data_IF_234562407809
#
_entry.id   IF_234562407809
#
_cell.length_a   1.000
_cell.length_b   1.000
_cell.length_c   1.000
_cell.angle_alpha   90.00
_cell.angle_beta   90.00
_cell.angle_gamma   90.00
#
_symmetry.space_group_name_H-M   'P 1'
#
loop_
_entity.id
_entity.type
_entity.pdbx_description
1 polymer ?
#
# COMPACT_ATOMS: atom_id res chain seq x y z
N UNK A 1 -56.44 -21.00 40.06
CA UNK A 1 -55.94 -20.16 38.89
C UNK A 1 -56.47 -18.85 38.79
N UNK A 2 -55.19 -18.24 38.55
CA UNK A 2 -55.43 -16.48 38.46
C UNK A 2 -55.14 -16.51 36.70
N UNK A 3 -56.42 -16.18 35.76
CA UNK A 3 -56.16 -16.05 34.92
C UNK A 3 -55.05 -14.71 34.43
N UNK A 4 -54.55 -14.26 33.34
CA UNK A 4 -54.09 -13.19 33.01
C UNK A 4 -54.91 -12.05 32.66
N UNK A 5 -54.84 -10.78 32.91
CA UNK A 5 -55.82 -10.05 32.49
C UNK A 5 -55.37 -9.32 30.87
N UNK A 6 -56.04 -8.93 30.41
CA UNK A 6 -55.46 -8.71 28.99
C UNK A 6 -54.93 -7.01 28.52
N UNK A 7 -54.78 -6.41 29.83
CA UNK A 7 -53.88 -5.54 30.27
C UNK A 7 -52.35 -5.71 30.00
N UNK A 8 -52.05 -7.07 31.15
CA UNK A 8 -50.75 -7.35 31.58
C UNK A 8 -50.02 -8.34 30.22
N UNK A 9 -51.26 -9.22 29.48
CA UNK A 9 -50.65 -9.64 27.94
C UNK A 9 -50.35 -8.57 27.10
N UNK A 10 -50.89 -7.30 26.94
CA UNK A 10 -50.71 -6.15 26.35
C UNK A 10 -49.03 -6.14 26.34
N UNK A 11 -48.84 -5.68 28.27
CA UNK A 11 -47.85 -4.79 28.53
C UNK A 11 -46.55 -5.92 28.07
N UNK A 12 -46.77 -7.32 28.22
CA UNK A 12 -45.97 -8.41 27.97
C UNK A 12 -45.58 -8.07 26.19
N UNK A 13 -46.34 -8.08 25.76
CA UNK A 13 -46.16 -8.18 24.13
C UNK A 13 -45.79 -7.03 24.11
N UNK A 14 -45.94 -5.48 24.13
CA UNK A 14 -45.47 -4.82 24.15
C UNK A 14 -43.68 -4.62 24.58
N UNK A 15 -43.39 -5.33 25.17
CA UNK A 15 -41.80 -5.19 26.15
C UNK A 15 -40.63 -6.23 25.24
N UNK A 16 -41.40 -7.43 24.58
CA UNK A 16 -40.89 -8.31 24.09
C UNK A 16 -41.00 -7.79 22.73
N UNK A 17 -41.63 -7.08 22.00
CA UNK A 17 -41.41 -6.50 20.65
C UNK A 17 -40.29 -5.40 20.98
N UNK A 18 -40.07 -4.48 21.75
CA UNK A 18 -39.74 -3.54 22.01
C UNK A 18 -38.14 -4.26 22.55
N UNK A 19 -37.79 -5.19 23.24
CA UNK A 19 -36.27 -6.15 23.21
C UNK A 19 -36.21 -6.49 22.28
N UNK A 20 -36.95 -7.17 21.50
CA UNK A 20 -36.79 -7.79 20.23
C UNK A 20 -36.26 -7.22 18.73
N UNK A 21 -36.85 -5.96 19.40
CA UNK A 21 -36.33 -4.80 18.17
C UNK A 21 -34.92 -4.30 18.34
N UNK A 22 -34.62 -3.99 19.68
CA UNK A 22 -32.83 -3.28 20.16
C UNK A 22 -32.13 -4.50 20.32
N UNK A 23 -32.84 -5.86 20.11
CA UNK A 23 -31.44 -7.30 20.26
C UNK A 23 -31.17 -7.30 18.79
N UNK A 24 -32.03 -6.86 17.73
CA UNK A 24 -31.91 -7.00 16.68
C UNK A 24 -30.95 -5.80 15.90
N UNK A 25 -30.85 -4.83 16.22
CA UNK A 25 -30.42 -3.42 16.29
C UNK A 25 -28.59 -3.94 16.58
N UNK A 26 -29.05 -4.32 17.60
CA UNK A 26 -27.16 -4.61 18.62
C UNK A 26 -26.49 -5.68 17.38
N UNK A 27 -27.50 -6.95 16.66
CA UNK A 27 -27.12 -7.84 16.51
C UNK A 27 -26.53 -7.60 15.00
N UNK A 28 -27.35 -6.57 14.21
CA UNK A 28 -26.77 -5.61 12.86
C UNK A 28 -25.56 -4.92 13.21
N UNK A 29 -25.07 -3.99 14.33
CA UNK A 29 -24.06 -3.26 14.64
C UNK A 29 -23.27 -3.92 15.03
N UNK A 30 -23.20 -5.20 15.92
CA UNK A 30 -22.23 -5.89 15.57
C UNK A 30 -21.76 -6.76 14.48
N UNK A 31 -22.08 -7.26 13.39
CA UNK A 31 -22.33 -8.09 12.27
C UNK A 31 -21.51 -6.60 10.88
N UNK A 32 -21.85 -5.18 10.86
CA UNK A 32 -21.53 -4.11 10.30
C UNK A 32 -20.01 -3.88 11.13
N UNK A 33 -19.70 -3.87 12.23
CA UNK A 33 -18.58 -3.21 12.70
C UNK A 33 -17.51 -4.70 12.53
N UNK A 34 -17.84 -5.60 12.74
CA UNK A 34 -17.05 -6.83 12.37
C UNK A 34 -16.66 -7.16 10.70
N UNK A 35 -17.83 -6.71 9.63
CA UNK A 35 -16.98 -6.79 8.22
C UNK A 35 -16.41 -5.95 8.17
N UNK A 36 -16.38 -4.62 9.06
CA UNK A 36 -15.28 -3.36 8.84
C UNK A 36 -14.08 -3.78 9.37
N UNK A 37 -13.43 -4.29 10.57
CA UNK A 37 -12.52 -4.63 10.75
C UNK A 37 -11.89 -5.72 10.16
N UNK A 38 -12.97 -6.60 9.95
CA UNK A 38 -12.04 -7.36 9.08
C UNK A 38 -11.26 -7.15 7.17
N UNK A 39 -12.10 -6.33 6.24
CA UNK A 39 -11.85 -5.59 5.22
C UNK A 39 -10.68 -4.67 5.72
N UNK A 40 -10.75 -3.43 6.93
CA UNK A 40 -9.72 -2.93 7.05
C UNK A 40 -8.17 -3.59 7.56
N UNK A 41 -8.21 -5.53 8.09
CA UNK A 41 -7.16 -5.60 8.60
C UNK A 41 -6.84 -6.18 6.97
N UNK A 42 -7.65 -7.22 6.25
CA UNK A 42 -7.13 -7.52 4.89
C UNK A 42 -6.21 -6.18 3.82
N UNK A 43 -6.98 -4.90 4.18
CA UNK A 43 -6.32 -4.12 3.65
C UNK A 43 -5.26 -3.83 4.03
N UNK A 44 -5.16 -3.52 5.16
CA UNK A 44 -3.46 -3.35 5.73
C UNK A 44 -2.44 -4.31 5.76
N UNK A 45 -2.76 -6.33 6.17
CA UNK A 45 -2.11 -7.11 5.65
C UNK A 45 -1.37 -6.99 4.37
N UNK A 46 -2.49 -6.38 3.23
CA UNK A 46 -1.93 -6.42 1.75
C UNK A 46 -1.18 -5.47 1.65
N UNK A 47 -1.29 -4.20 2.16
CA UNK A 47 -0.50 -3.06 2.07
C UNK A 47 1.34 -3.43 2.54
N UNK A 48 1.08 -3.94 3.62
CA UNK A 48 2.57 -4.46 4.50
C UNK A 48 3.14 -5.16 3.88
N UNK A 49 2.26 -6.56 2.86
CA UNK A 49 3.27 -7.26 1.77
C UNK A 49 4.09 -6.65 1.18
N UNK A 50 3.27 -6.35 0.34
CA UNK A 50 3.32 -4.97 -0.90
C UNK A 50 4.92 -4.33 -0.22
N UNK A 51 4.59 -3.58 0.66
CA UNK A 51 5.16 -2.24 1.00
C UNK A 51 6.97 -3.32 1.78
N UNK A 52 6.57 -4.58 2.41
CA UNK A 52 8.36 -5.28 2.77
C UNK A 52 8.77 -5.51 0.91
N UNK A 53 7.57 -6.50 0.14
CA UNK A 53 8.70 -6.45 -1.35
C UNK A 53 9.01 -5.33 -1.98
N UNK A 54 8.75 -4.36 -1.77
CA UNK A 54 9.03 -3.21 -2.41
C UNK A 54 10.32 -2.74 -1.96
N UNK A 55 10.40 -2.47 -0.63
CA UNK A 55 11.69 -2.34 -0.05
C UNK A 55 12.50 -3.76 -0.59
N UNK A 56 12.31 -4.77 -0.23
CA UNK A 56 13.43 -5.52 -0.66
C UNK A 56 14.16 -5.45 -2.06
N UNK A 57 12.59 -5.32 -2.82
CA UNK A 57 13.99 -5.19 -4.84
C UNK A 57 14.29 -4.28 -4.64
N UNK A 58 13.80 -3.21 -3.68
CA UNK A 58 14.81 -1.59 -4.14
C UNK A 58 16.29 -1.67 -3.73
N UNK A 59 16.34 -2.41 -2.54
CA UNK A 59 17.25 -2.87 -1.59
C UNK A 59 18.78 -3.77 -3.02
N UNK A 60 17.61 -4.70 -3.58
CA UNK A 60 18.41 -5.49 -4.90
C UNK A 60 18.32 -4.37 -5.96
N UNK A 61 18.32 -2.95 -5.97
CA UNK A 61 18.33 -2.89 -7.42
C UNK A 61 19.62 -2.86 -8.11
N UNK A 62 19.80 -2.39 -9.08
CA UNK A 62 20.76 -2.75 -10.11
C UNK A 62 20.87 -2.08 -10.72
N UNK A 63 22.05 -2.24 -11.99
CA UNK A 63 21.53 -1.12 -13.75
C UNK A 63 20.96 -2.24 -14.48
N UNK A 64 19.85 -1.43 -15.60
CA UNK A 64 19.35 -2.16 -16.06
C UNK A 64 20.04 -2.87 -17.33
N UNK A 65 19.07 -4.26 -18.04
CA UNK A 65 20.41 -4.82 -18.89
C UNK A 65 20.57 -3.80 -20.27
N UNK A 66 19.72 -2.39 -20.64
CA UNK A 66 20.34 -1.66 -21.34
C UNK A 66 21.16 -0.64 -21.27
N UNK A 67 21.79 -1.12 -19.92
CA UNK A 67 22.71 -0.23 -19.05
C UNK A 67 22.18 1.37 -18.07
N UNK A 68 20.89 1.29 -18.41
CA UNK A 68 20.07 2.37 -17.73
C UNK A 68 20.84 2.32 -16.35
N UNK A 69 20.56 3.46 -15.35
CA UNK A 69 21.38 3.95 -13.97
C UNK A 69 20.22 2.97 -13.13
N UNK A 70 20.50 2.39 -11.74
CA UNK A 70 19.46 1.64 -10.93
C UNK A 70 18.16 2.51 -10.61
N UNK A 71 17.90 3.47 -10.53
CA UNK A 71 16.67 4.33 -10.88
C UNK A 71 16.94 5.39 -11.83
N UNK A 72 15.99 4.97 -12.42
CA UNK A 72 16.00 6.22 -14.09
C UNK A 72 14.97 7.57 -13.55
N UNK A 73 13.52 7.02 -12.36
CA UNK A 73 12.84 8.15 -12.23
C UNK A 73 12.90 8.23 -10.87
N UNK A 74 12.62 9.70 -9.85
CA UNK A 74 12.28 9.83 -8.76
C UNK A 74 11.59 10.73 -8.32
N UNK A 75 10.28 10.87 -8.09
CA UNK A 75 9.21 11.46 -7.54
C UNK A 75 8.74 11.20 -6.35
N UNK A 76 7.74 12.32 -5.76
CA UNK A 76 7.15 12.07 -4.38
C UNK A 76 6.26 10.79 -4.67
N UNK A 77 5.11 10.18 -5.49
CA UNK A 77 4.25 9.45 -5.43
C UNK A 77 4.55 8.44 -6.50
N UNK A 78 5.87 8.88 -7.60
CA UNK A 78 6.63 6.99 -8.17
C UNK A 78 8.02 7.17 -8.26
N UNK A 79 8.06 6.34 -8.73
CA UNK A 79 9.26 5.66 -8.70
C UNK A 79 9.62 4.90 -9.69
N UNK A 80 10.91 5.12 -10.35
CA UNK A 80 11.12 3.97 -11.96
C UNK A 80 12.80 3.25 -11.24
N UNK A 81 12.81 1.96 -10.98
CA UNK A 81 14.07 1.43 -10.91
C UNK A 81 14.69 0.21 -11.51
N UNK A 82 15.70 -0.49 -11.30
CA UNK A 82 15.78 -1.87 -12.30
C UNK A 82 15.91 -3.04 -10.78
N UNK A 83 15.58 -4.48 -11.25
CA UNK A 83 15.73 -5.32 -10.08
C UNK A 83 15.45 -6.48 -10.71
N UNK A 84 16.36 -7.47 -10.63
CA UNK A 84 16.20 -9.22 -10.87
C UNK A 84 14.72 -9.38 -9.91
N UNK A 85 13.17 -9.06 -10.45
CA UNK A 85 11.90 -10.13 -9.58
C UNK A 85 12.05 -11.21 -9.44
N UNK A 86 12.33 -11.56 -10.40
CA UNK A 86 11.67 -13.04 -10.58
C UNK A 86 12.76 -13.84 -10.37
N UNK A 87 13.99 -13.71 -10.23
CA UNK A 87 15.22 -14.35 -9.79
C UNK A 87 15.73 -15.27 -11.27
N UNK A 88 15.76 -14.66 -12.19
CA UNK A 88 16.15 -15.59 -13.95
C UNK A 88 17.09 -14.61 -14.46
N UNK A 89 17.71 -13.95 -13.96
CA UNK A 89 19.04 -13.27 -13.96
C UNK A 89 18.68 -12.28 -14.85
N UNK A 90 17.22 -12.12 -15.27
CA UNK A 90 17.41 -10.92 -16.35
C UNK A 90 16.88 -9.72 -15.32
N UNK A 91 17.00 -8.54 -15.95
CA UNK A 91 16.79 -7.43 -15.19
C UNK A 91 15.72 -6.95 -15.38
N UNK A 92 14.68 -6.59 -14.79
CA UNK A 92 13.27 -6.11 -15.05
C UNK A 92 13.73 -4.28 -14.86
N UNK A 93 12.73 -3.49 -15.35
CA UNK A 93 11.88 -2.46 -15.27
C UNK A 93 10.79 -2.36 -14.08
N UNK A 94 10.91 -1.84 -12.94
CA UNK A 94 9.81 -1.84 -12.24
C UNK A 94 9.84 -0.16 -11.87
N UNK A 95 8.21 -0.04 -12.26
CA UNK A 95 7.94 1.38 -11.70
C UNK A 95 6.49 1.36 -10.65
N UNK A 96 7.02 1.61 -9.54
CA UNK A 96 5.75 2.23 -8.37
C UNK A 96 5.44 3.40 -8.44
N UNK A 97 3.74 3.47 -8.86
CA UNK A 97 3.11 4.63 -8.81
C UNK A 97 1.72 4.48 -8.16
N UNK A 98 1.30 5.79 -7.60
CA UNK A 98 -0.16 5.66 -7.04
C UNK A 98 -1.26 6.75 -7.92
N UNK A 99 -2.10 5.92 -7.89
CA UNK A 99 -3.21 6.35 -8.68
C UNK A 99 -4.53 6.14 -8.14
N UNK A 100 -5.53 7.28 -7.68
CA UNK A 100 -6.39 7.04 -7.28
C UNK A 100 -6.67 6.24 -5.90
N UNK A 101 -5.67 7.16 -5.16
CA UNK A 101 -5.76 5.89 -3.56
C UNK A 101 -4.97 4.32 -4.00
N UNK A 102 -4.33 3.88 -5.04
CA UNK A 102 -4.20 3.01 -5.09
C UNK A 102 -3.15 2.75 -5.15
N UNK A 103 -1.60 2.40 -4.50
CA UNK A 103 -0.51 1.90 -4.96
C UNK A 103 0.14 0.51 -6.30
N UNK A 104 0.31 1.50 -7.59
CA UNK A 104 0.40 -0.20 -8.08
C UNK A 104 1.99 -0.38 -8.58
N UNK A 105 2.80 -1.57 -8.54
CA UNK A 105 3.48 -1.87 -9.37
C UNK A 105 3.55 -2.22 -10.66
N UNK A 106 4.02 -1.70 -11.79
CA UNK A 106 4.34 -2.04 -13.20
C UNK A 106 5.44 -2.65 -13.65
N UNK A 107 5.67 -3.74 -14.29
CA UNK A 107 7.02 -4.29 -13.96
C UNK A 107 6.89 -4.95 -16.05
N UNK A 108 8.46 -4.46 -16.41
CA UNK A 108 8.26 -4.76 -17.68
C UNK A 108 9.90 -5.27 -17.90
N UNK A 109 9.99 -6.61 -18.76
CA UNK A 109 11.42 -6.80 -19.21
C UNK A 109 12.19 -6.66 -20.04
N UNK A 110 13.09 -6.62 -19.99
CA UNK A 110 13.77 -6.38 -21.42
C UNK A 110 13.66 -7.30 -22.57
N UNK A 111 13.93 -6.45 -23.70
CA UNK A 111 14.06 -7.17 -24.91
C UNK A 111 14.66 -6.92 -25.92
N UNK A 112 14.84 -7.72 -27.04
CA UNK A 112 16.24 -7.07 -28.21
C UNK A 112 17.19 -7.55 -27.54
N UNK A 113 18.41 -7.13 -28.72
CA UNK A 113 19.61 -6.75 -29.09
C UNK A 113 19.95 -5.48 -30.07
N UNK A 114 20.24 -4.66 -29.25
CA UNK A 114 20.71 -4.42 -28.04
C UNK A 114 19.50 -4.35 -26.69
N UNK A 115 19.13 -5.04 -25.96
CA UNK A 115 18.13 -4.77 -24.22
C UNK A 115 17.69 -3.55 -24.32
N UNK A 116 16.32 -3.27 -24.41
CA UNK A 116 15.72 -2.37 -24.19
C UNK A 116 14.47 -2.69 -23.46
N UNK A 117 13.93 -1.73 -22.77
CA UNK A 117 12.46 -1.91 -22.05
C UNK A 117 11.41 -0.93 -22.61
N UNK A 118 12.02 0.18 -23.56
CA UNK A 118 10.99 1.03 -24.25
C UNK A 118 9.94 0.21 -25.27
N UNK A 119 8.79 0.43 -24.95
CA UNK A 119 7.25 -0.40 -26.24
C UNK A 119 7.87 -1.82 -25.34
N UNK A 120 8.07 -2.47 -24.68
CA UNK A 120 8.10 -3.89 -23.75
C UNK A 120 6.63 -3.28 -22.88
N UNK A 121 5.61 -5.05 -22.89
CA UNK A 121 4.30 -5.02 -22.28
C UNK A 121 5.10 -5.32 -20.35
N UNK A 122 4.19 -4.24 -20.00
CA UNK A 122 3.90 -3.79 -18.07
C UNK A 122 3.03 -5.13 -17.73
N UNK A 123 3.73 -5.73 -16.84
CA UNK A 123 2.41 -6.35 -16.26
C UNK A 123 2.08 -5.77 -14.90
N UNK A 124 1.01 -4.94 -14.51
CA UNK A 124 0.74 -4.54 -13.49
C UNK A 124 -0.30 -4.91 -12.34
N UNK A 125 0.71 -5.08 -11.00
CA UNK A 125 0.01 -5.12 -9.96
C UNK A 125 -0.57 -4.74 -8.74
N UNK A 126 -1.07 -4.56 -8.05
CA UNK A 126 -1.81 -3.50 -7.38
C UNK A 126 -0.58 -4.01 -6.18
N UNK A 127 0.05 -2.79 -5.07
CA UNK A 127 0.70 -2.86 -3.91
C UNK A 127 0.12 -2.92 -2.78
N UNK A 128 -0.49 -1.93 -2.74
CA UNK A 128 -1.36 -1.45 -1.91
C UNK A 128 -2.90 -0.52 -2.65
N UNK A 129 -3.71 -0.99 -1.39
CA UNK A 129 -5.42 0.13 -1.69
C UNK A 129 -5.27 0.85 -0.86
N UNK A 130 -6.32 1.55 -0.91
CA UNK A 130 -6.83 2.87 0.29
C UNK A 130 -5.59 3.26 0.86
N UNK A 131 -4.61 3.95 -0.19
CA UNK A 131 -3.61 5.09 0.30
C UNK A 131 -4.10 6.50 -0.03
N UNK A 132 -3.80 6.71 1.29
CA UNK A 132 -4.22 8.23 2.15
C UNK A 132 -3.34 9.33 1.97
N UNK A 133 -1.94 8.93 1.41
CA UNK A 133 -0.85 10.09 2.21
C UNK A 133 -1.55 11.70 1.40
N UNK A 134 -1.08 12.70 2.52
CA UNK A 134 -1.81 13.42 2.20
C UNK A 134 -0.89 14.23 0.97
N UNK A 135 -0.84 15.27 0.10
CA UNK A 135 -0.50 15.61 -1.24
C UNK A 135 0.80 16.40 -0.70
N UNK A 136 1.36 16.63 0.59
CA UNK A 136 1.93 17.12 1.60
C UNK A 136 3.34 16.18 1.99
N UNK A 137 2.86 14.71 2.09
CA UNK A 137 3.30 13.79 2.42
C UNK A 137 3.77 12.44 1.39
N UNK A 138 5.28 12.77 1.22
CA UNK A 138 5.52 11.66 -0.25
C UNK A 138 5.95 10.64 0.43
N UNK A 139 5.03 9.81 -0.71
CA UNK A 139 5.24 8.37 -0.86
C UNK A 139 6.43 7.50 -0.57
N UNK A 140 7.70 8.56 -1.60
CA UNK A 140 8.99 8.13 -1.92
C UNK A 140 9.66 9.32 -1.28
N UNK A 141 10.71 8.88 -0.30
CA UNK A 141 11.58 9.90 0.20
C UNK A 141 13.45 9.15 -0.18
N UNK A 142 13.97 10.37 -0.49
CA UNK A 142 15.13 9.83 -1.43
C UNK A 142 16.68 10.33 -0.08
N UNK A 143 17.32 9.98 -0.02
CA UNK A 143 18.35 9.68 0.81
C UNK A 143 19.88 9.94 0.36
N UNK A 144 20.76 10.89 1.08
CA UNK A 144 21.77 10.61 -0.30
C UNK A 144 23.05 9.79 1.19
N UNK A 145 24.05 9.49 0.40
CA UNK A 145 25.04 8.78 1.62
C UNK A 145 25.37 9.36 3.09
N UNK A 146 24.87 10.79 3.48
CA UNK A 146 25.18 11.14 4.59
C UNK A 146 23.62 10.70 5.53
N UNK A 147 22.42 10.81 4.77
CA UNK A 147 21.30 10.46 5.34
C UNK A 147 20.25 11.77 5.38
N UNK A 148 20.70 12.44 4.37
CA UNK A 148 19.98 14.00 4.42
C UNK A 148 18.97 13.34 3.46
N UNK A 149 18.12 14.30 3.22
CA UNK A 149 16.65 13.90 2.40
C UNK A 149 17.05 15.04 1.35
N UNK A 150 17.03 14.66 -0.26
CA UNK A 150 17.70 15.61 -1.68
C UNK A 150 16.64 16.11 -1.66
N UNK A 151 16.83 17.19 -2.07
CA UNK A 151 15.49 18.00 -2.63
C UNK A 151 15.05 17.74 -3.67
N UNK A 152 13.67 18.59 -4.54
CA UNK A 152 13.38 17.79 -6.01
C UNK A 152 13.64 19.11 -6.46
N UNK A 153 14.16 18.77 -7.84
CA UNK A 153 14.46 17.59 -8.26
C UNK A 153 15.69 16.67 -7.79
N UNK A 154 15.40 15.30 -7.77
CA UNK A 154 16.14 14.23 -7.91
C UNK A 154 17.28 14.48 -8.28
N UNK A 155 18.68 14.82 -7.69
CA UNK A 155 20.09 13.95 -8.57
C UNK A 155 20.13 12.28 -8.09
N UNK A 156 19.65 11.91 -9.17
CA UNK A 156 19.44 10.00 -9.32
C UNK A 156 20.48 9.62 -8.62
N UNK A 157 22.10 10.56 -8.74
CA UNK A 157 23.06 9.49 -9.07
C UNK A 157 23.47 9.96 -7.54
N UNK A 158 22.86 10.50 -6.46
CA UNK A 158 23.45 10.82 -5.42
C UNK A 158 22.40 9.90 -4.08
N UNK A 159 21.28 9.51 -4.92
CA UNK A 159 20.69 8.19 -3.71
C UNK A 159 21.03 7.56 -3.75
N UNK A 160 21.52 7.16 -2.29
CA UNK A 160 22.44 6.07 -1.54
C UNK A 160 20.68 5.18 -0.61
N UNK A 161 19.87 6.09 -0.38
CA UNK A 161 18.38 5.37 0.55
C UNK A 161 16.77 5.83 0.09
N UNK A 162 16.19 4.92 0.19
CA UNK A 162 14.53 5.22 -0.64
C UNK A 162 14.16 4.82 0.59
N UNK A 163 13.07 5.70 1.17
CA UNK A 163 12.03 5.79 2.20
C UNK A 163 10.93 6.05 1.60
N UNK A 164 9.96 4.70 1.84
CA UNK A 164 8.85 4.27 1.87
C UNK A 164 7.43 4.66 2.74
N UNK A 165 6.84 6.03 3.13
CA UNK A 165 5.88 5.91 3.97
C UNK A 165 4.62 5.60 3.03
N UNK A 166 3.45 4.82 3.38
CA UNK A 166 2.46 4.82 3.21
C UNK A 166 0.96 5.09 4.44
N UNK A 167 0.42 6.11 4.12
CA UNK A 167 -0.72 6.07 4.95
C UNK A 167 -1.81 5.55 4.63
N UNK A 168 -2.56 4.36 4.81
CA UNK A 168 -3.44 3.35 4.83
C UNK A 168 -4.60 3.71 6.03
N UNK A 169 -5.92 3.81 4.99
CA UNK A 169 -7.35 4.23 5.46
C UNK A 169 -8.25 4.10 4.68
N UNK A 170 -9.47 2.67 5.14
CA UNK A 170 -10.35 2.19 4.64
C UNK A 170 -11.17 3.42 4.29
N UNK A 171 -11.84 4.04 5.00
CA UNK A 171 -12.96 5.19 5.90
C UNK A 171 -12.01 5.87 6.91
N UNK A 172 -12.04 7.21 6.39
CA UNK A 172 -11.28 8.41 7.20
C UNK A 172 -12.37 9.12 7.86
N UNK A 173 -13.82 8.64 8.19
CA UNK A 173 -15.00 9.09 8.94
C UNK A 173 -15.13 7.65 10.00
N UNK A 174 -14.39 7.05 9.78
CA UNK A 174 -14.78 6.04 10.92
C UNK A 174 -13.62 5.40 11.79
N UNK A 175 -13.61 5.24 13.11
CA UNK A 175 -12.30 4.70 13.66
C UNK A 175 -12.04 2.92 13.26
N UNK A 176 -11.01 2.25 13.48
CA UNK A 176 -9.49 3.57 13.75
C UNK A 176 -9.06 3.62 12.62
N UNK A 177 -8.30 4.81 12.84
CA UNK A 177 -7.58 5.87 11.80
C UNK A 177 -6.67 4.85 11.23
N UNK A 178 -6.12 6.10 10.44
CA UNK A 178 -4.62 6.13 9.33
C UNK A 178 -3.92 5.12 10.26
N UNK A 179 -3.55 4.32 9.40
CA UNK A 179 -1.95 3.35 9.79
C UNK A 179 -1.28 3.62 9.02
N UNK A 180 0.20 3.69 9.23
CA UNK A 180 1.29 4.52 8.66
C UNK A 180 2.27 3.05 8.53
N UNK A 181 2.70 2.80 7.24
CA UNK A 181 3.72 1.69 7.18
C UNK A 181 4.70 2.65 6.90
N UNK A 182 5.66 2.64 7.21
CA UNK A 182 7.50 3.32 6.77
C UNK A 182 8.14 2.23 6.99
N UNK A 183 9.20 2.11 6.28
CA UNK A 183 10.46 1.94 5.72
C UNK A 183 11.75 2.26 4.74
N UNK A 184 12.76 1.89 5.38
CA UNK A 184 13.69 2.19 4.08
C UNK A 184 14.65 1.33 3.53
N UNK A 185 14.73 1.53 2.01
CA UNK A 185 15.77 0.93 1.29
C UNK A 185 17.05 1.17 1.18
N UNK A 186 18.02 0.66 1.79
CA UNK A 186 19.65 1.41 1.15
C UNK A 186 19.69 0.22 0.02
N UNK A 187 20.22 0.94 -0.92
CA UNK A 187 20.90 0.39 -2.17
C UNK A 187 22.19 -0.19 -2.09
N UNK A 188 21.93 -1.14 -2.52
CA UNK A 188 23.60 -2.62 -2.48
C UNK A 188 24.13 -2.28 -3.18
N UNK A 189 23.55 -2.32 -4.72
CA UNK A 189 24.68 -2.10 -5.78
C UNK A 189 24.80 -0.81 -6.43
N UNK A 190 25.44 0.15 -5.46
CA UNK A 190 25.76 1.60 -5.58
C UNK A 190 27.42 1.09 -6.44
N UNK A 191 27.38 1.91 -7.74
CA UNK A 191 28.76 2.23 -8.26
C UNK A 191 30.16 2.62 -7.07
N UNK A 192 30.65 1.71 -6.93
CA UNK A 192 32.25 2.50 -5.79
C UNK A 192 32.91 3.44 -6.77
N UNK A 193 32.98 4.18 -6.13
CA UNK A 193 34.02 5.16 -6.49
C UNK A 193 35.57 4.80 -6.83
#
# INVERSE_FOLDING_TARGET
MRGFTLIETMVVVAVVITAGVSLMGAIQYFYRSNAYILEQTAALDSARRGHMFTLQNMREATYGDDGAYLITAAATSSMTFHADIDKDGGIERVRAYLTDGTLYRAIANSAGNPAEYTGQPETIETIAVYVRNATSAPIFTYYDAGGAVLPYPIDLASVVAVGVELDVDLNPTRLPNVFTLSGTATLRNLPTE
#
